data_IF_614448160121
#
_entry.id   IF_614448160121
#
_cell.length_a   1.000
_cell.length_b   1.000
_cell.length_c   1.000
_cell.angle_alpha   90.00
_cell.angle_beta   90.00
_cell.angle_gamma   90.00
#
_symmetry.space_group_name_H-M   'P 1'
#
loop_
_entity.id
_entity.type
_entity.pdbx_description
1 polymer ?
#
# COMPACT_ATOMS: atom_id res chain seq x y z
N UNK A 1 -0.49 14.17 -3.97
CA UNK A 1 -1.03 13.30 -3.06
C UNK A 1 -0.61 11.91 -2.95
N UNK A 2 -0.35 10.71 -2.58
CA UNK A 2 -0.09 9.62 -3.42
C UNK A 2 -1.37 8.02 -3.03
N UNK A 3 -1.48 7.67 -4.02
CA UNK A 3 -2.41 6.24 -3.67
C UNK A 3 -1.64 5.15 -4.32
N UNK A 4 -2.06 3.76 -4.12
CA UNK A 4 -1.53 2.69 -3.76
C UNK A 4 -2.17 1.81 -3.41
N UNK A 5 -1.97 0.37 -3.86
CA UNK A 5 -2.21 -0.99 -2.97
C UNK A 5 -1.47 -1.61 -3.01
N UNK A 6 -1.04 -2.66 -2.20
CA UNK A 6 -0.46 -3.92 -1.95
C UNK A 6 -1.00 -4.80 -2.17
N UNK A 7 -0.29 -6.45 -2.48
CA UNK A 7 -1.25 -7.87 -2.14
C UNK A 7 -0.02 -8.59 -1.85
N UNK A 8 -0.32 -9.72 -1.47
CA UNK A 8 0.64 -10.79 -1.40
C UNK A 8 2.22 -10.95 -2.52
N UNK A 9 1.76 -10.94 -3.98
CA UNK A 9 2.48 -10.21 -4.89
C UNK A 9 3.35 -9.18 -5.07
N UNK A 10 3.12 -8.41 -3.50
CA UNK A 10 3.87 -7.38 -4.12
C UNK A 10 3.67 -5.88 -3.85
N UNK A 11 3.98 -5.05 -4.51
CA UNK A 11 3.12 -3.26 -4.73
C UNK A 11 2.39 -3.27 -5.47
N UNK A 12 1.56 -2.94 -5.66
CA UNK A 12 0.66 -2.02 -7.24
C UNK A 12 1.18 -0.49 -7.76
N UNK A 13 0.77 -0.29 -8.42
CA UNK A 13 0.75 1.07 -9.00
C UNK A 13 0.77 1.96 -8.10
N UNK A 14 1.95 2.69 -7.84
CA UNK A 14 1.85 4.41 -7.33
C UNK A 14 1.29 5.47 -8.29
N UNK A 15 0.82 6.17 -7.51
CA UNK A 15 0.16 7.25 -8.39
C UNK A 15 0.08 8.52 -7.68
N UNK A 16 0.46 9.52 -8.48
CA UNK A 16 0.24 11.33 -8.02
C UNK A 16 -1.19 11.79 -8.33
N UNK A 17 -1.89 11.58 -7.55
CA UNK A 17 -3.10 11.71 -7.30
C UNK A 17 -3.16 13.65 -7.93
N UNK A 18 -1.88 14.37 -7.95
CA UNK A 18 -1.78 16.14 -8.15
C UNK A 18 -3.09 16.70 -7.61
N UNK A 19 -3.97 16.57 -7.20
CA UNK A 19 -5.07 17.39 -6.56
C UNK A 19 -5.53 16.67 -5.44
N UNK A 20 -6.92 17.47 -4.44
CA UNK A 20 -7.46 16.57 -4.01
C UNK A 20 -8.18 15.65 -4.26
N UNK A 21 -8.47 14.33 -3.42
CA UNK A 21 -8.83 13.67 -4.12
C UNK A 21 -10.64 13.61 -3.76
N UNK A 22 -11.82 13.59 -5.12
CA UNK A 22 -13.15 13.58 -4.77
C UNK A 22 -13.33 12.19 -4.88
N UNK A 23 -14.64 11.64 -4.96
CA UNK A 23 -14.85 10.79 -5.80
C UNK A 23 -14.60 10.51 -6.91
N UNK A 24 -15.09 11.33 -7.58
CA UNK A 24 -14.51 11.23 -9.59
C UNK A 24 -13.17 10.72 -9.68
N UNK A 25 -12.08 11.41 -8.86
CA UNK A 25 -10.62 10.98 -8.64
C UNK A 25 -10.31 9.65 -8.30
N UNK A 26 -11.34 9.68 -7.13
CA UNK A 26 -11.33 8.25 -6.48
C UNK A 26 -11.70 7.38 -7.29
N UNK A 27 -12.99 7.17 -8.12
CA UNK A 27 -12.99 5.98 -9.24
C UNK A 27 -12.20 6.14 -9.99
N UNK A 28 -11.62 6.89 -10.86
CA UNK A 28 -10.81 6.54 -11.89
C UNK A 28 -9.34 6.07 -11.46
N UNK A 29 -8.73 6.28 -9.97
CA UNK A 29 -7.74 5.43 -9.79
C UNK A 29 -8.29 4.02 -9.76
N UNK A 30 -9.23 3.87 -8.98
CA UNK A 30 -9.76 2.73 -9.21
C UNK A 30 -10.00 1.80 -10.12
N UNK A 31 -10.79 2.25 -11.35
CA UNK A 31 -10.70 1.58 -12.54
C UNK A 31 -9.31 1.74 -13.45
N UNK A 32 -8.30 2.91 -13.26
CA UNK A 32 -7.18 2.70 -13.75
C UNK A 32 -6.17 1.69 -13.07
N UNK A 33 -5.77 2.20 -11.82
CA UNK A 33 -4.63 1.70 -11.15
C UNK A 33 -4.82 0.60 -10.61
N UNK A 34 -5.95 0.42 -9.64
CA UNK A 34 -6.22 -0.47 -9.35
C UNK A 34 -6.58 -1.89 -9.69
N UNK A 35 -7.13 -1.95 -11.05
CA UNK A 35 -7.20 -3.24 -11.69
C UNK A 35 -5.87 -3.28 -12.79
N UNK A 36 -5.22 -2.72 -13.13
CA UNK A 36 -3.95 -2.54 -13.49
C UNK A 36 -3.14 -3.11 -12.56
N UNK A 37 -3.22 -3.06 -11.60
CA UNK A 37 -2.24 -3.53 -10.57
C UNK A 37 -2.77 -5.08 -10.17
N UNK A 38 -3.78 -5.65 -10.62
CA UNK A 38 -4.56 -6.82 -10.09
C UNK A 38 -4.20 -7.18 -11.42
N UNK A 39 -4.55 -6.61 -12.61
CA UNK A 39 -3.99 -7.36 -14.05
C UNK A 39 -2.92 -8.26 -13.66
N UNK A 40 -1.78 -7.48 -13.71
CA UNK A 40 -0.51 -7.71 -13.51
C UNK A 40 -0.17 -8.85 -12.52
N UNK A 41 -0.87 -8.68 -11.24
CA UNK A 41 -0.73 -9.57 -10.24
C UNK A 41 -1.02 -11.44 -10.49
N UNK A 42 -2.49 -10.78 -11.61
CA UNK A 42 -3.10 -12.24 -12.19
C UNK A 42 -2.36 -12.61 -13.25
N UNK A 43 -1.45 -12.04 -14.21
CA UNK A 43 -1.17 -12.50 -15.02
C UNK A 43 0.56 -13.00 -14.77
N UNK A 44 1.09 -12.60 -14.08
CA UNK A 44 2.30 -13.44 -13.33
C UNK A 44 2.07 -14.32 -12.10
N UNK A 45 1.23 -14.21 -11.92
CA UNK A 45 0.74 -15.44 -10.35
C UNK A 45 -0.67 -16.42 -11.40
N UNK A 46 -0.67 -16.33 -12.69
CA UNK A 46 -1.63 -17.41 -13.11
C UNK A 46 -2.64 -17.04 -11.61
N UNK A 47 -3.42 -15.93 -11.72
CA UNK A 47 -4.73 -15.85 -11.11
C UNK A 47 -5.82 -15.34 -11.81
N UNK A 48 -7.02 -15.12 -11.29
CA UNK A 48 -8.22 -14.03 -11.41
C UNK A 48 -8.58 -13.06 -10.38
N UNK A 49 -8.98 -12.14 -11.41
CA UNK A 49 -9.67 -11.06 -10.44
C UNK A 49 -10.24 -11.70 -9.00
N UNK A 50 -11.33 -12.82 -9.76
CA UNK A 50 -12.14 -12.93 -7.94
C UNK A 50 -11.60 -13.69 -6.99
N UNK A 51 -9.93 -14.09 -7.39
CA UNK A 51 -9.11 -14.29 -6.16
C UNK A 51 -8.66 -13.12 -5.19
N UNK A 52 -8.69 -12.11 -5.81
CA UNK A 52 -8.39 -11.32 -4.62
C UNK A 52 -9.57 -10.18 -3.94
N UNK A 53 -9.90 -9.63 -2.97
CA UNK A 53 -10.84 -8.84 -2.29
C UNK A 53 -10.17 -7.71 -1.90
N UNK A 54 -11.16 -6.39 -2.34
CA UNK A 54 -10.14 -5.21 -2.16
C UNK A 54 -10.93 -4.57 -0.29
N UNK A 55 -9.93 -4.80 -0.26
CA UNK A 55 -9.96 -4.65 1.64
C UNK A 55 -10.46 -2.84 1.95
N UNK A 56 -10.83 -2.04 1.38
CA UNK A 56 -10.88 -0.51 1.68
C UNK A 56 -12.08 -0.20 1.59
N UNK A 57 -13.09 -0.48 0.95
CA UNK A 57 -14.18 -0.31 0.49
C UNK A 57 -15.46 -1.73 0.91
N UNK A 58 -14.82 -3.34 1.16
CA UNK A 58 -15.72 -4.10 1.03
C UNK A 58 -15.64 -5.67 2.29
N UNK A 59 -14.31 -4.54 3.02
CA UNK A 59 -14.32 -5.30 4.17
C UNK A 59 -15.19 -4.28 5.19
N UNK A 60 -15.90 -4.74 6.67
CA UNK A 60 -15.70 -4.15 7.70
C UNK A 60 -14.25 -3.84 8.14
N UNK A 61 -14.50 -2.95 8.21
CA UNK A 61 -13.02 -2.34 9.17
C UNK A 61 -13.22 -1.48 10.32
N UNK A 62 -12.40 -1.59 11.50
CA UNK A 62 -12.41 -0.76 12.43
C UNK A 62 -12.21 0.81 12.52
N UNK A 63 -13.26 1.62 12.63
CA UNK A 63 -12.13 2.96 12.52
C UNK A 63 -10.92 3.36 13.31
N UNK A 64 -10.59 3.90 13.08
CA UNK A 64 -9.12 4.12 13.42
C UNK A 64 -8.13 3.25 13.71
N UNK A 65 -8.27 2.19 12.89
CA UNK A 65 -6.46 1.15 13.05
C UNK A 65 -6.14 1.06 11.64
N UNK A 66 -5.16 2.13 12.03
CA UNK A 66 -4.00 1.83 10.71
C UNK A 66 -2.89 0.46 11.24
N UNK A 67 -2.73 0.11 11.93
CA UNK A 67 -2.42 -1.13 12.85
C UNK A 67 -2.95 -2.59 11.94
N UNK A 68 -4.23 -2.36 11.57
CA UNK A 68 -4.57 -3.80 10.93
C UNK A 68 -4.42 -3.42 9.45
N UNK A 69 -3.77 -2.17 8.93
CA UNK A 69 -3.43 -2.20 7.58
C UNK A 69 -2.14 -2.47 6.79
N UNK A 70 -1.67 -3.25 6.57
CA UNK A 70 -0.28 -3.51 6.43
C UNK A 70 0.48 -2.93 5.09
N UNK A 71 -0.39 -1.75 4.54
CA UNK A 71 0.16 -1.08 3.94
C UNK A 71 0.75 0.35 4.61
N UNK A 72 0.32 0.41 5.39
CA UNK A 72 1.38 1.64 6.67
C UNK A 72 2.80 1.29 6.87
N UNK A 73 2.93 0.08 6.86
CA UNK A 73 4.39 -1.04 6.90
C UNK A 73 5.13 -0.44 5.90
N UNK A 74 4.72 -0.27 3.99
CA UNK A 74 5.18 -0.31 2.95
C UNK A 74 5.29 1.58 2.93
N UNK A 75 4.74 2.39 3.49
CA UNK A 75 4.79 3.67 3.37
C UNK A 75 5.59 4.27 4.21
N UNK A 76 5.66 3.39 5.30
CA UNK A 76 6.70 3.63 6.25
C UNK A 76 8.97 3.23 5.82
N UNK A 77 8.30 1.86 5.26
CA UNK A 77 9.76 1.51 4.29
C UNK A 77 9.85 2.49 3.33
N UNK A 78 9.30 3.10 2.52
CA UNK A 78 8.97 3.99 1.83
C UNK A 78 9.50 5.09 2.01
N UNK A 79 9.18 5.86 3.27
CA UNK A 79 9.78 7.13 3.41
C UNK A 79 10.89 6.87 4.07
N UNK A 80 11.43 5.63 4.78
CA UNK A 80 12.85 5.05 5.61
C UNK A 80 14.21 5.52 4.35
N UNK A 81 13.46 4.32 3.10
CA UNK A 81 14.55 4.57 2.20
C UNK A 81 14.64 5.89 1.39
N UNK A 82 13.62 6.53 1.14
CA UNK A 82 13.89 7.52 0.44
C UNK A 82 15.12 8.60 1.36
N UNK A 83 14.66 8.59 2.72
CA UNK A 83 15.72 9.19 3.60
C UNK A 83 17.30 8.83 3.38
N UNK A 84 17.23 7.50 3.16
CA UNK A 84 18.39 7.16 3.72
C UNK A 84 19.18 6.79 1.97
N UNK A 85 18.84 6.27 1.11
CA UNK A 85 19.29 6.30 -0.53
C UNK A 85 19.62 7.75 -0.85
N UNK A 86 18.78 8.91 -0.68
CA UNK A 86 19.32 9.94 -0.71
C UNK A 86 20.13 11.35 -0.15
N UNK A 87 21.07 11.77 -0.58
CA UNK A 87 22.52 12.43 0.49
C UNK A 87 21.56 13.53 0.36
N UNK A 88 20.80 14.21 -0.18
CA UNK A 88 19.68 15.92 -0.21
C UNK A 88 18.57 15.59 -0.93
N UNK A 89 17.79 16.71 -0.24
CA UNK A 89 16.15 16.74 -0.77
C UNK A 89 16.22 17.40 -2.13
N UNK A 90 15.02 16.26 -2.47
CA UNK A 90 14.90 16.83 -4.17
C UNK A 90 14.47 18.33 -4.29
N UNK A 91 15.32 18.49 -5.34
CA UNK A 91 15.21 19.88 -5.79
C UNK A 91 14.18 20.48 -6.78
N UNK A 92 13.53 19.57 -7.20
CA UNK A 92 11.95 19.69 -8.09
C UNK A 92 10.84 18.49 -7.53
N UNK A 93 9.43 18.79 -8.06
CA UNK A 93 8.64 17.65 -7.65
C UNK A 93 8.67 16.85 -8.91
N UNK A 94 9.20 16.98 -9.89
CA UNK A 94 9.56 16.17 -11.34
C UNK A 94 10.66 15.36 -9.96
N UNK A 95 11.78 15.30 -9.54
CA UNK A 95 12.38 14.69 -8.95
C UNK A 95 11.94 13.89 -7.69
N UNK A 96 11.29 14.35 -7.37
CA UNK A 96 10.47 13.76 -6.00
C UNK A 96 9.91 12.61 -5.77
N UNK A 97 9.15 12.87 -7.48
CA UNK A 97 8.28 11.74 -7.96
C UNK A 97 9.27 10.46 -8.73
N UNK A 98 9.84 10.96 -9.13
CA UNK A 98 11.24 10.27 -10.00
C UNK A 98 11.50 9.06 -8.63
N UNK A 99 12.16 9.67 -7.48
CA UNK A 99 12.69 8.87 -6.47
C UNK A 99 11.64 8.07 -5.61
N UNK A 100 10.25 8.87 -5.66
CA UNK A 100 9.34 7.73 -5.39
C UNK A 100 8.82 6.89 -5.63
N UNK A 101 8.60 6.99 -6.92
CA UNK A 101 8.10 5.71 -7.79
C UNK A 101 9.40 4.96 -7.81
N UNK A 102 11.02 4.84 -8.12
CA UNK A 102 12.09 4.01 -8.04
C UNK A 102 12.26 3.38 -6.80
N UNK A 103 12.14 3.91 -5.45
CA UNK A 103 12.15 3.31 -4.32
C UNK A 103 11.09 3.01 -4.06
N UNK A 104 10.13 2.94 -4.91
CA UNK A 104 8.66 2.01 -4.01
C UNK A 104 8.79 0.75 -5.08
N UNK A 105 8.97 0.63 -6.33
CA UNK A 105 9.13 -0.62 -7.06
C UNK A 105 10.16 -1.18 -6.44
N UNK A 106 11.40 -0.70 -5.17
CA UNK A 106 12.37 -1.55 -5.12
C UNK A 106 11.84 -2.52 -3.99
N UNK A 107 10.39 -2.27 -2.88
CA UNK A 107 9.76 -3.11 -2.15
C UNK A 107 9.29 -4.31 -2.87
N UNK A 108 9.91 -5.02 -2.42
CA UNK A 108 10.03 -6.47 -2.65
C UNK A 108 8.98 -7.31 -2.31
N UNK A 109 8.31 -8.44 -3.11
CA UNK A 109 6.98 -9.06 -2.52
C UNK A 109 7.71 -9.95 -1.19
N UNK A 110 8.91 -10.45 -1.05
CA UNK A 110 8.65 -10.49 0.12
C UNK A 110 8.97 -9.53 1.46
N UNK A 111 8.83 -8.70 1.31
CA UNK A 111 8.62 -7.46 1.88
C UNK A 111 7.06 -7.11 2.75
N UNK A 112 6.55 -7.41 1.03
CA UNK A 112 4.95 -7.09 1.29
C UNK A 112 4.33 -8.24 2.54
N UNK A 113 5.41 -9.38 1.90
CA UNK A 113 4.56 -10.62 2.73
C UNK A 113 4.60 -10.97 4.40
N UNK A 114 5.82 -10.36 4.38
CA UNK A 114 6.59 -10.14 6.13
C UNK A 114 5.39 -9.64 6.62
N UNK A 115 4.75 -8.61 6.29
CA UNK A 115 4.16 -7.72 7.09
C UNK A 115 2.56 -7.94 7.34
N UNK A 116 2.10 -9.01 5.66
CA UNK A 116 0.97 -9.73 5.62
C UNK A 116 0.70 -10.79 6.58
N UNK A 117 1.52 -11.28 6.84
CA UNK A 117 1.56 -12.48 7.66
C UNK A 117 1.72 -12.38 8.79
N UNK A 118 2.07 -11.02 9.62
CA UNK A 118 1.85 -10.38 10.50
C UNK A 118 0.13 -10.16 11.34
N UNK A 119 -0.72 -10.30 10.20
CA UNK A 119 -2.23 -10.07 10.20
C UNK A 119 -3.19 -10.77 11.56
N UNK A 120 -2.98 -11.61 11.35
CA UNK A 120 -3.39 -12.88 12.22
C UNK A 120 -2.62 -12.33 13.75
N UNK A 121 -1.46 -12.08 13.87
CA UNK A 121 -1.21 -11.71 15.19
C UNK A 121 -1.67 -10.73 15.81
N UNK A 122 -1.62 -9.33 14.26
CA UNK A 122 -1.91 -7.89 15.12
C UNK A 122 -3.70 -8.26 15.56
N UNK A 123 -4.55 -9.24 14.87
CA UNK A 123 -5.91 -9.51 15.40
C UNK A 123 -6.23 -9.91 16.63
N UNK A 124 -5.14 -10.77 17.26
CA UNK A 124 -4.94 -11.30 18.06
C UNK A 124 -4.26 -10.22 19.30
N UNK A 125 -3.58 -9.65 19.15
CA UNK A 125 -2.99 -8.69 19.56
C UNK A 125 -4.10 -7.39 20.42
N UNK A 126 -4.91 -6.89 19.32
CA UNK A 126 -6.22 -6.48 19.53
C UNK A 126 -6.92 -6.64 20.34
N UNK A 127 -7.83 -8.09 20.25
CA UNK A 127 -8.20 -8.54 21.11
C UNK A 127 -7.72 -8.60 22.03
N UNK A 128 -6.59 -9.34 22.64
CA UNK A 128 -5.59 -8.98 24.02
C UNK A 128 -5.78 -7.30 25.05
N UNK A 129 -5.56 -6.63 23.89
CA UNK A 129 -5.35 -5.27 24.36
C UNK A 129 -6.99 -4.51 24.49
N UNK A 130 -8.17 -5.47 24.14
CA UNK A 130 -9.81 -5.12 24.37
C UNK A 130 -9.93 -3.84 23.03
N UNK A 131 -8.80 -4.05 21.76
CA UNK A 131 -9.98 -2.93 21.14
C UNK A 131 -8.66 -1.28 21.24
N UNK A 132 -7.39 -1.43 21.96
CA UNK A 132 -6.60 -0.09 21.66
C UNK A 132 -5.21 -0.90 21.11
N UNK A 133 -5.07 0.25 20.40
CA UNK A 133 -3.62 0.58 19.82
C UNK A 133 -2.73 -0.72 20.21
N UNK A 134 -2.03 -1.05 19.19
CA UNK A 134 -1.09 -2.31 19.26
C UNK A 134 0.50 -1.56 19.17
N UNK A 135 1.50 -2.41 18.42
CA UNK A 135 2.51 -1.91 18.01
C UNK A 135 3.16 -2.88 16.93
N UNK A 136 3.18 -2.69 15.91
CA UNK A 136 2.77 -3.09 14.44
C UNK A 136 4.40 -2.41 13.25
#
# INVERSE_FOLDING_TARGET
>A
MVWSCISWYGVGYIVDVGKNMDKSVYLSVLQDDLVKSMTDYCEENDLRMADFEFMQDNVEWPPQSPDLNAIENMWNTLKKRLFKQYDCPPVSMDELWTRTFETWYEITEKECQIYIKTMSQRCIDIIENKGLWINY
#
